data_IF_426992908561
#
_entry.id   IF_426992908561
#
_cell.length_a   1.000
_cell.length_b   1.000
_cell.length_c   1.000
_cell.angle_alpha   90.00
_cell.angle_beta   90.00
_cell.angle_gamma   90.00
#
_symmetry.space_group_name_H-M   'P 1'
#
loop_
_entity.id
_entity.type
_entity.pdbx_description
1 polymer ?
#
# COMPACT_ATOMS: atom_id res chain seq x y z
N UNK A 1 29.53 20.25 3.33
CA UNK A 1 28.66 19.03 3.10
C UNK A 1 27.64 19.90 3.10
N UNK A 2 26.45 19.80 2.22
CA UNK A 2 25.13 20.63 2.12
C UNK A 2 24.78 20.00 2.21
N UNK A 3 23.33 20.01 2.79
CA UNK A 3 22.26 19.71 3.55
C UNK A 3 21.02 19.76 2.45
N UNK A 4 20.78 18.97 1.39
CA UNK A 4 18.82 19.08 0.14
C UNK A 4 18.11 19.16 1.10
N UNK A 5 17.41 19.99 1.25
CA UNK A 5 16.16 19.99 1.96
C UNK A 5 15.14 19.95 0.60
N UNK A 6 14.59 18.31 0.71
CA UNK A 6 13.49 18.50 -0.06
C UNK A 6 12.53 19.02 0.11
N UNK A 7 12.14 19.68 -0.57
CA UNK A 7 10.72 20.92 -0.99
C UNK A 7 9.59 20.05 -1.51
N UNK A 8 8.94 18.99 -0.18
CA UNK A 8 7.46 18.47 -1.05
C UNK A 8 6.56 19.44 -1.44
N UNK A 9 6.50 20.24 -2.61
CA UNK A 9 5.45 20.46 -2.79
C UNK A 9 3.96 19.83 -3.22
N UNK A 10 3.12 20.40 -2.07
CA UNK A 10 1.55 19.64 -2.07
C UNK A 10 1.14 19.99 -3.13
N UNK A 11 0.95 19.18 -4.31
CA UNK A 11 -0.29 19.46 -4.97
C UNK A 11 -1.51 18.66 -4.55
N UNK A 12 -2.52 20.08 -4.28
CA UNK A 12 -3.57 19.87 -3.92
C UNK A 12 -4.80 19.59 -5.13
N UNK A 13 -5.38 18.82 -4.69
CA UNK A 13 -6.21 17.84 -5.70
C UNK A 13 -6.13 16.60 -6.54
N UNK A 14 -5.63 15.71 -5.58
CA UNK A 14 -6.87 14.26 -6.49
C UNK A 14 -6.42 12.99 -5.54
N UNK A 15 -6.12 13.25 -4.44
CA UNK A 15 -5.66 11.95 -3.53
C UNK A 15 -6.36 11.48 -2.40
N UNK A 16 -7.82 11.79 -2.72
CA UNK A 16 -8.58 11.09 -1.55
C UNK A 16 -9.60 9.77 -2.31
N UNK A 17 -9.97 8.89 -1.62
CA UNK A 17 -10.81 7.45 -1.85
C UNK A 17 -9.56 6.82 -3.39
N UNK A 18 -8.94 6.24 -2.59
CA UNK A 18 -8.82 4.91 -3.31
C UNK A 18 -9.04 3.70 -3.06
N UNK A 19 -10.29 3.67 -2.95
CA UNK A 19 -11.62 2.71 -3.50
C UNK A 19 -12.36 3.04 -4.47
N UNK A 20 -11.78 2.99 -5.64
CA UNK A 20 -12.59 3.45 -6.66
C UNK A 20 -11.84 2.34 -7.56
N UNK A 21 -13.36 1.68 -8.36
CA UNK A 21 -12.85 0.46 -9.37
C UNK A 21 -11.85 1.35 -10.61
N UNK A 22 -12.00 2.71 -10.73
CA UNK A 22 -10.79 3.12 -11.79
C UNK A 22 -9.12 2.89 -11.14
N UNK A 23 -9.26 2.34 -9.49
CA UNK A 23 -7.48 2.11 -9.25
C UNK A 23 -7.21 0.84 -9.67
N UNK A 24 -8.29 -0.01 -9.78
CA UNK A 24 -7.95 -1.70 -10.24
C UNK A 24 -7.70 -1.26 -11.83
N UNK A 25 -8.30 -0.58 -12.44
CA UNK A 25 -8.73 -0.55 -14.06
C UNK A 25 -7.10 0.09 -14.05
N UNK A 26 -6.22 1.11 -13.47
CA UNK A 26 -5.11 1.72 -13.57
C UNK A 26 -4.00 0.66 -13.66
N UNK A 27 -4.34 -0.29 -12.27
CA UNK A 27 -3.22 -0.96 -12.12
C UNK A 27 -3.11 -2.94 -13.26
N UNK A 28 -4.55 -2.82 -14.06
CA UNK A 28 -4.36 -3.73 -14.85
C UNK A 28 -4.91 -5.23 -14.13
N UNK A 29 -5.73 -4.72 -13.01
CA UNK A 29 -6.32 -6.12 -12.19
C UNK A 29 -7.70 -6.52 -13.32
N UNK A 30 -7.53 -7.69 -13.74
CA UNK A 30 -8.66 -8.37 -14.22
C UNK A 30 -10.03 -8.22 -13.49
N UNK A 31 -11.24 -8.74 -14.44
CA UNK A 31 -12.55 -8.68 -13.78
C UNK A 31 -12.88 -9.56 -12.81
N UNK A 32 -12.57 -10.97 -12.31
CA UNK A 32 -12.49 -11.86 -11.78
C UNK A 32 -11.34 -11.43 -10.36
N UNK A 33 -10.56 -11.00 -10.09
CA UNK A 33 -9.85 -10.27 -9.35
C UNK A 33 -10.66 -9.03 -9.13
N UNK A 34 -11.03 -8.23 -9.37
CA UNK A 34 -11.86 -6.97 -8.98
C UNK A 34 -13.01 -7.98 -8.00
N UNK A 35 -13.88 -8.65 -9.09
CA UNK A 35 -14.96 -9.07 -8.42
C UNK A 35 -14.98 -9.50 -6.87
N UNK A 36 -13.50 -10.48 -6.90
CA UNK A 36 -13.08 -10.99 -5.97
C UNK A 36 -12.70 -10.05 -4.57
N UNK A 37 -11.73 -9.33 -5.11
CA UNK A 37 -11.40 -8.23 -4.21
C UNK A 37 -13.40 -7.05 -3.57
N UNK A 38 -13.80 -6.81 -4.10
CA UNK A 38 -15.59 -6.40 -3.70
C UNK A 38 -15.77 -7.47 -2.64
N UNK A 39 -15.75 -8.46 -3.17
CA UNK A 39 -16.53 -9.76 -2.37
C UNK A 39 -15.95 -9.40 -0.95
N UNK A 40 -14.18 -9.29 -1.01
CA UNK A 40 -13.34 -9.34 0.39
C UNK A 40 -13.76 -8.09 1.31
N UNK A 41 -13.75 -7.08 0.30
CA UNK A 41 -14.01 -5.74 0.97
C UNK A 41 -15.89 -5.59 1.67
N UNK A 42 -16.70 -6.38 1.24
CA UNK A 42 -17.94 -6.63 1.86
C UNK A 42 -17.71 -7.72 2.71
N UNK A 43 -16.93 -8.34 2.82
CA UNK A 43 -16.74 -9.85 4.29
C UNK A 43 -16.22 -8.62 5.19
N UNK A 44 -15.36 -7.89 4.73
CA UNK A 44 -14.54 -6.88 5.89
C UNK A 44 -15.20 -5.91 6.56
N UNK A 45 -16.78 -5.19 5.89
CA UNK A 45 -17.88 -4.36 6.57
C UNK A 45 -18.61 -5.19 7.56
N UNK A 46 -18.35 -6.54 7.80
CA UNK A 46 -19.21 -7.44 8.48
C UNK A 46 -18.44 -7.51 9.90
N UNK A 47 -16.92 -6.95 10.11
CA UNK A 47 -16.15 -7.17 11.30
C UNK A 47 -16.62 -5.82 11.83
N UNK A 48 -17.03 -5.92 13.20
CA UNK A 48 -17.40 -4.79 13.84
C UNK A 48 -15.98 -3.57 14.01
N UNK A 49 -16.72 -2.09 13.65
CA UNK A 49 -15.89 -1.12 12.97
C UNK A 49 -14.50 -1.24 12.21
N UNK A 50 -14.71 -2.12 11.07
CA UNK A 50 -14.06 -2.06 10.29
C UNK A 50 -14.54 -1.62 8.90
N UNK A 51 -14.63 -0.02 8.75
CA UNK A 51 -15.04 -0.07 7.28
C UNK A 51 -14.05 0.40 6.11
N UNK A 52 -13.31 -0.53 5.58
CA UNK A 52 -12.44 -0.27 4.28
C UNK A 52 -12.80 1.71 3.58
N UNK A 53 -11.71 2.22 4.05
CA UNK A 53 -11.27 3.62 3.69
C UNK A 53 -10.58 3.79 2.11
N UNK A 54 -9.57 2.94 2.78
CA UNK A 54 -8.46 2.41 1.43
C UNK A 54 -8.14 1.12 1.00
N UNK A 55 -7.54 1.41 -0.34
CA UNK A 55 -7.18 -0.23 -1.04
C UNK A 55 -5.86 -0.43 -1.59
N UNK A 56 -5.23 -1.00 -1.45
CA UNK A 56 -3.91 -1.45 -2.13
C UNK A 56 -3.31 -2.71 -2.30
N UNK A 57 -3.25 -2.84 -3.89
CA UNK A 57 -2.43 -4.45 -3.95
C UNK A 57 -1.67 -4.62 -4.33
N UNK A 58 -0.42 -5.44 -3.40
CA UNK A 58 0.54 -5.55 -3.71
C UNK A 58 0.94 -7.28 -4.45
N UNK A 59 2.22 -6.35 -5.62
CA UNK A 59 2.25 -7.39 -7.05
C UNK A 59 3.44 -6.97 -7.28
N UNK A 60 4.04 -7.85 -8.28
CA UNK A 60 5.10 -7.55 -8.69
C UNK A 60 5.06 -8.00 -10.28
N UNK A 61 6.07 -8.20 -10.67
CA UNK A 61 6.57 -8.34 -12.69
C UNK A 61 7.43 -9.72 -12.00
N UNK A 62 7.01 -10.95 -13.08
CA UNK A 62 8.21 -11.82 -13.03
C UNK A 62 8.85 -11.32 -14.08
N UNK A 63 9.79 -12.32 -14.39
CA UNK A 63 11.05 -12.54 -15.98
C UNK A 63 10.37 -12.15 -17.16
N UNK A 64 8.98 -12.34 -17.21
CA UNK A 64 8.42 -12.18 -18.54
C UNK A 64 7.93 -10.91 -18.64
N UNK A 65 8.01 -9.80 -17.22
CA UNK A 65 7.30 -8.75 -17.51
C UNK A 65 5.44 -9.31 -17.31
N UNK A 66 4.87 -10.55 -17.10
CA UNK A 66 3.79 -10.63 -16.49
C UNK A 66 3.58 -10.16 -15.19
N UNK A 67 2.48 -9.55 -14.71
CA UNK A 67 2.04 -8.88 -13.95
C UNK A 67 0.97 -10.10 -12.50
N UNK A 68 1.93 -10.47 -11.39
CA UNK A 68 1.11 -11.17 -10.52
C UNK A 68 0.76 -10.34 -8.74
N UNK A 69 -0.87 -10.31 -9.12
CA UNK A 69 -1.34 -9.84 -7.69
C UNK A 69 -0.67 -10.81 -6.88
N UNK A 70 -0.38 -10.32 -5.69
CA UNK A 70 -0.19 -11.64 -4.60
C UNK A 70 -1.17 -10.81 -3.07
N UNK A 71 -1.15 -9.96 -3.07
CA UNK A 71 -2.02 -9.54 -1.40
C UNK A 71 -2.81 -8.23 -2.09
N UNK A 72 -4.03 -8.56 -1.19
CA UNK A 72 -4.75 -7.58 -1.25
C UNK A 72 -5.10 -6.69 0.12
N UNK A 73 -4.78 -5.21 0.12
CA UNK A 73 -4.54 -4.68 1.26
C UNK A 73 -5.83 -3.69 1.31
N UNK A 74 -6.47 -3.70 3.02
CA UNK A 74 -7.24 -2.66 3.17
C UNK A 74 -7.05 -1.93 4.05
N UNK A 75 -7.57 -0.87 4.32
CA UNK A 75 -7.43 0.45 5.18
C UNK A 75 -8.44 1.18 6.30
N UNK A 76 -8.88 0.71 7.23
CA UNK A 76 -9.73 1.46 8.27
C UNK A 76 -9.44 2.35 9.31
N UNK A 77 -9.17 3.59 9.00
CA UNK A 77 -8.52 4.51 9.73
C UNK A 77 -7.03 4.05 10.55
N UNK A 78 -6.84 3.26 11.58
CA UNK A 78 -5.57 2.90 12.36
C UNK A 78 -5.55 1.21 12.40
N UNK A 79 -6.30 0.83 11.36
CA UNK A 79 -5.87 -0.60 11.08
C UNK A 79 -6.21 -1.20 9.92
N UNK A 80 -4.93 -2.05 9.79
CA UNK A 80 -4.65 -2.38 8.29
C UNK A 80 -5.62 -3.50 8.23
N UNK A 81 -5.76 -4.58 6.92
CA UNK A 81 -5.93 -6.05 6.92
C UNK A 81 -5.48 -6.24 5.83
N UNK A 82 -4.72 -6.78 5.78
CA UNK A 82 -3.98 -7.61 4.33
C UNK A 82 -4.58 -9.18 4.24
N UNK A 83 -4.98 -9.37 3.01
CA UNK A 83 -5.45 -10.54 2.35
C UNK A 83 -4.30 -11.35 1.75
N UNK A 84 -3.69 -12.61 2.12
CA UNK A 84 -2.88 -12.66 1.26
C UNK A 84 -2.90 -13.71 0.58
N UNK A 85 -2.11 -13.30 -0.66
CA UNK A 85 -2.50 -14.73 -2.19
C UNK A 85 -3.73 -15.12 -2.21
N UNK A 86 -4.46 -13.54 -2.22
CA UNK A 86 -5.87 -12.92 -2.18
C UNK A 86 -6.48 -13.85 -3.45
N UNK A 87 -5.52 -13.92 -4.79
CA UNK A 87 -6.39 -14.52 -6.33
C UNK A 87 -6.69 -16.05 -5.73
N UNK A 88 -5.50 -16.76 -4.57
CA UNK A 88 -5.71 -18.10 -4.53
C UNK A 88 -6.30 -18.91 -3.11
N UNK A 89 -6.10 -17.76 -2.28
CA UNK A 89 -6.19 -18.11 -0.99
C UNK A 89 -6.72 -16.97 -0.21
N UNK A 90 -7.10 -17.26 0.67
CA UNK A 90 -7.98 -15.69 1.48
C UNK A 90 -7.42 -15.60 3.10
N UNK A 91 -5.89 -15.54 3.25
CA UNK A 91 -5.33 -15.41 4.65
C UNK A 91 -5.44 -13.89 5.16
N UNK A 92 -6.46 -13.81 5.90
CA UNK A 92 -6.46 -12.46 7.00
C UNK A 92 -5.42 -12.03 8.18
N UNK A 93 -4.62 -11.21 7.81
CA UNK A 93 -3.67 -10.49 8.70
C UNK A 93 -4.16 -9.04 9.07
N UNK A 94 -4.34 -8.55 10.48
CA UNK A 94 -4.56 -7.14 11.04
C UNK A 94 -3.49 -6.93 11.62
N UNK A 95 -3.21 -5.63 11.30
CA UNK A 95 -2.59 -4.58 11.76
C UNK A 95 -3.44 -3.72 12.49
N UNK A 96 -2.47 -3.06 13.74
CA UNK A 96 -2.63 -1.79 13.98
C UNK A 96 -1.61 -1.24 13.73
N UNK A 97 -1.94 0.24 13.30
CA UNK A 97 -0.92 1.50 12.49
C UNK A 97 -0.13 2.36 13.85
N UNK A 98 -1.48 2.73 14.73
CA UNK A 98 -1.17 3.66 15.77
C UNK A 98 0.09 3.35 16.20
N UNK A 99 0.96 4.76 16.54
CA UNK A 99 2.36 4.34 17.12
C UNK A 99 3.00 3.47 17.28
N UNK A 100 3.03 1.90 16.16
CA UNK A 100 3.48 1.18 16.01
C UNK A 100 3.83 0.37 14.71
N UNK A 101 4.71 1.38 13.83
CA UNK A 101 4.94 1.61 13.17
C UNK A 101 6.57 1.38 13.63
N UNK A 102 7.31 0.99 13.66
CA UNK A 102 9.24 0.79 14.36
C UNK A 102 9.85 1.62 12.93
N UNK A 103 9.71 0.77 11.64
CA UNK A 103 10.48 1.04 11.27
C UNK A 103 9.63 0.90 9.53
N UNK A 104 10.18 1.38 8.60
CA UNK A 104 9.79 1.50 6.57
C UNK A 104 11.21 1.71 6.32
N UNK A 105 11.40 0.53 5.71
CA UNK A 105 12.16 0.17 4.37
C UNK A 105 11.51 0.28 2.73
N UNK A 106 12.56 1.23 2.45
CA UNK A 106 12.16 1.25 1.06
C UNK A 106 12.97 0.69 0.09
N UNK A 107 12.93 0.01 -0.80
CA UNK A 107 13.89 -1.02 -1.58
C UNK A 107 13.18 -0.27 -3.06
N UNK A 108 14.01 0.43 -4.16
CA UNK A 108 13.79 0.32 -5.41
C UNK A 108 14.62 -0.19 -6.65
N UNK A 109 14.15 -0.46 -7.69
CA UNK A 109 15.33 -0.81 -8.54
C UNK A 109 14.37 0.19 -10.13
N UNK A 110 15.01 0.45 -10.43
CA UNK A 110 14.79 1.51 -11.79
C UNK A 110 13.96 2.30 -10.95
N UNK A 111 13.97 3.04 -10.30
CA UNK A 111 12.81 4.54 -9.92
C UNK A 111 13.68 5.39 -9.35
N UNK A 112 13.65 6.75 -9.46
CA UNK A 112 13.91 8.33 -8.88
C UNK A 112 12.98 8.55 -7.86
N UNK A 113 12.21 7.93 -7.67
CA UNK A 113 10.92 8.60 -6.77
C UNK A 113 9.93 9.97 -7.65
N UNK A 114 10.69 10.29 -8.72
CA UNK A 114 9.46 11.57 -9.08
C UNK A 114 8.80 10.98 -10.66
N UNK A 115 9.51 9.86 -10.96
CA UNK A 115 9.00 9.22 -12.50
C UNK A 115 8.36 7.69 -12.17
N UNK A 116 7.53 7.23 -12.78
CA UNK A 116 7.07 6.16 -12.41
C UNK A 116 6.72 5.60 -13.94
N UNK A 117 8.15 5.01 -14.75
CA UNK A 117 7.69 4.10 -15.84
C UNK A 117 7.50 2.63 -15.48
N UNK A 118 6.75 2.35 -16.82
CA UNK A 118 6.61 0.91 -16.77
C UNK A 118 7.84 -0.12 -16.05
N UNK A 119 9.15 0.42 -16.18
CA UNK A 119 9.92 -0.72 -15.81
C UNK A 119 10.16 -0.72 -14.31
N UNK A 120 9.62 0.58 -13.65
CA UNK A 120 10.01 0.45 -12.38
C UNK A 120 9.21 -0.22 -11.14
N UNK A 121 9.89 -0.53 -10.08
CA UNK A 121 9.53 -1.22 -9.37
C UNK A 121 10.13 -0.88 -7.88
N UNK A 122 9.20 -0.69 -6.63
CA UNK A 122 9.19 -0.31 -5.48
C UNK A 122 8.83 -1.32 -4.60
N UNK A 123 9.47 -2.19 -3.27
CA UNK A 123 9.23 -2.91 -2.21
C UNK A 123 9.57 -2.58 -1.29
N UNK A 124 8.13 -2.27 -0.40
CA UNK A 124 8.73 -1.70 0.73
C UNK A 124 8.20 -2.76 2.12
N UNK A 125 9.00 -2.71 3.26
CA UNK A 125 8.84 -3.49 4.45
C UNK A 125 8.60 -2.23 5.43
N UNK A 126 7.35 -2.74 5.84
CA UNK A 126 6.89 -1.74 7.24
C UNK A 126 7.00 -2.94 8.32
N UNK A 127 7.93 -2.46 9.28
CA UNK A 127 7.85 -3.10 10.51
C UNK A 127 7.52 -3.04 11.55
N UNK A 128 6.44 -3.41 12.44
CA UNK A 128 5.81 -3.19 13.75
C UNK A 128 6.71 -3.33 14.29
N UNK A 129 6.06 -2.55 15.77
CA UNK A 129 6.73 -2.65 17.37
C UNK A 129 6.61 -4.44 17.66
N UNK A 130 5.65 -4.91 17.38
CA UNK A 130 5.93 -6.25 17.23
C UNK A 130 6.30 -7.73 17.12
N UNK A 131 7.19 -6.92 16.04
CA UNK A 131 7.76 -8.07 15.06
C UNK A 131 6.99 -8.75 14.38
N UNK A 132 5.76 -8.15 13.58
CA UNK A 132 5.14 -8.29 12.31
C UNK A 132 5.36 -7.45 11.27
N UNK A 133 5.86 -8.23 9.92
CA UNK A 133 5.68 -7.24 9.07
C UNK A 133 5.04 -7.08 7.60
N UNK A 134 4.52 -6.25 7.10
CA UNK A 134 4.13 -5.69 6.48
C UNK A 134 5.28 -5.64 5.05
N UNK A 135 4.67 -6.21 4.02
CA UNK A 135 5.67 -5.99 2.84
C UNK A 135 4.79 -5.76 1.80
N UNK A 136 4.92 -4.64 0.85
CA UNK A 136 4.04 -3.80 -0.22
C UNK A 136 4.82 -3.70 -1.58
N UNK A 137 4.42 -4.19 -2.69
CA UNK A 137 5.24 -4.10 -3.72
C UNK A 137 4.79 -3.79 -4.71
N UNK A 138 5.01 -2.64 -5.91
CA UNK A 138 4.34 -2.38 -6.41
C UNK A 138 5.20 -1.68 -8.11
N UNK A 139 4.86 -2.08 -8.97
CA UNK A 139 5.16 -1.79 -10.28
C UNK A 139 4.91 -1.37 -11.58
N UNK A 140 5.25 -0.12 -12.03
CA UNK A 140 5.01 0.82 -12.85
C UNK A 140 4.16 2.01 -12.26
N UNK A 141 2.58 2.15 -12.87
CA UNK A 141 1.53 2.70 -12.22
C UNK A 141 1.45 2.28 -10.69
N UNK A 142 1.58 1.45 -10.04
CA UNK A 142 1.93 0.89 -9.13
C UNK A 142 2.13 1.50 -7.75
N UNK A 143 3.64 1.55 -8.12
CA UNK A 143 4.50 2.20 -7.62
C UNK A 143 4.10 3.59 -6.62
N UNK A 144 3.34 5.01 -7.61
CA UNK A 144 3.04 5.68 -7.74
C UNK A 144 1.59 5.07 -6.25
N UNK A 145 1.13 4.81 -6.38
CA UNK A 145 0.12 4.75 -5.26
C UNK A 145 0.49 3.79 -3.87
N UNK A 146 1.60 2.63 -3.69
CA UNK A 146 2.72 2.65 -3.00
C UNK A 146 3.00 4.12 -2.54
N UNK A 147 3.59 5.32 -2.81
CA UNK A 147 4.85 6.20 -2.36
C UNK A 147 3.34 7.02 -1.83
N UNK A 148 2.29 7.01 -2.25
CA UNK A 148 0.82 7.98 -1.72
C UNK A 148 0.97 7.23 -0.17
N UNK A 149 0.65 6.12 -0.10
CA UNK A 149 0.23 4.83 0.99
C UNK A 149 1.41 4.78 2.09
N UNK A 150 2.51 5.37 1.28
CA UNK A 150 3.48 5.16 2.34
C UNK A 150 3.48 6.87 2.96
N UNK A 151 3.23 7.48 2.13
CA UNK A 151 3.63 8.95 2.68
C UNK A 151 1.65 9.44 3.63
N UNK A 152 1.10 8.74 3.18
CA UNK A 152 -0.32 9.15 4.31
C UNK A 152 -0.58 8.15 5.42
N UNK A 153 -0.23 6.87 5.93
CA UNK A 153 -0.49 5.87 6.42
C UNK A 153 0.88 5.60 7.25
N UNK A 154 1.89 5.09 6.94
CA UNK A 154 3.51 4.91 7.14
C UNK A 154 4.22 5.83 8.14
N UNK A 155 4.75 6.61 7.11
CA UNK A 155 5.33 7.63 7.20
C UNK A 155 5.15 8.42 8.63
N UNK A 156 3.67 9.49 8.18
CA UNK A 156 2.79 9.73 8.93
C UNK A 156 2.78 9.39 10.36
N UNK A 157 2.80 7.59 10.89
CA UNK A 157 2.89 6.92 11.89
C UNK A 157 4.05 7.25 12.10
N UNK A 158 4.93 7.32 11.69
CA UNK A 158 6.78 6.97 11.96
C UNK A 158 6.53 8.28 12.97
N UNK A 159 6.58 9.50 12.19
CA UNK A 159 6.86 10.76 12.58
C UNK A 159 5.63 11.08 13.53
N UNK A 160 4.71 11.10 13.75
CA UNK A 160 3.83 11.02 15.11
C UNK A 160 4.25 10.49 16.03
N UNK A 161 4.60 9.25 16.34
CA UNK A 161 5.64 8.59 17.01
C UNK A 161 6.92 9.08 17.71
N UNK A 162 7.20 9.73 17.02
CA UNK A 162 8.84 10.76 17.37
C UNK A 162 8.42 12.16 18.21
N UNK A 163 6.96 11.94 18.29
CA UNK A 163 7.08 13.59 18.74
C UNK A 163 6.36 13.53 20.30
N UNK A 164 6.37 12.39 20.75
CA UNK A 164 6.03 12.11 22.07
C UNK A 164 6.71 12.53 23.13
N UNK A 165 6.29 14.24 23.48
CA UNK A 165 7.10 14.35 24.84
C UNK A 165 5.92 14.07 25.58
#
# INVERSE_FOLDING_TARGET
MQAVYITIRKKEGMYTAMISLKYFDLIGLDTELKQKADQIKNRLAQFNGFTPQKVYVSEFLRSDQTKVFENIVFISGKIICEVRNFAAEEKYVFYKTDHNVATVQVMKHDHDFQTFESSSRIHVRIAFRYGTDLVLKGSGENCRFLMDLLNTVFLADLYDSSQGT
#
